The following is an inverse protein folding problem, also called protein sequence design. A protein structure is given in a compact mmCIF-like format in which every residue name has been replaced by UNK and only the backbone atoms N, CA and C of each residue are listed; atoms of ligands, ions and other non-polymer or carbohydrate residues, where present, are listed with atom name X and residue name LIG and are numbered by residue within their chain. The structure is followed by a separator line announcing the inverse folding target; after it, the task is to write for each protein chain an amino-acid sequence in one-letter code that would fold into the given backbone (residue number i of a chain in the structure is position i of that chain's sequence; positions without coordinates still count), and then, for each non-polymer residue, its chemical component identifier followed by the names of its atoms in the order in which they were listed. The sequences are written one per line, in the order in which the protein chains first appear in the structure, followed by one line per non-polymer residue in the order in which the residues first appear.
data_IF_112966450541
#
_entry.id   IF_112966450541
#
_cell.length_a   1.000
_cell.length_b   1.000
_cell.length_c   1.000
_cell.angle_alpha   90.00
_cell.angle_beta   90.00
_cell.angle_gamma   90.00
#
_symmetry.space_group_name_H-M   'P 1'
#
loop_
_entity.id
_entity.type
_entity.pdbx_description
1 polymer ?
#
# COMPACT_ATOMS: atom_id res chain seq x y z
N UNK A 1 22.82 21.07 -0.15
CA UNK A 1 22.42 21.03 1.02
C UNK A 1 20.76 22.02 0.52
N UNK A 2 20.23 20.63 0.58
CA UNK A 2 18.55 20.90 0.68
C UNK A 2 18.19 20.43 1.64
N UNK A 3 16.86 20.77 2.69
CA UNK A 3 16.38 21.92 2.36
C UNK A 3 15.66 22.15 3.63
N UNK A 4 16.30 22.61 4.52
CA UNK A 4 15.77 23.42 6.11
C UNK A 4 14.44 24.31 6.16
N UNK A 5 14.20 24.66 4.62
CA UNK A 5 12.97 26.00 5.10
C UNK A 5 11.88 25.24 5.11
N UNK A 6 10.92 25.45 5.82
CA UNK A 6 9.18 25.52 5.64
C UNK A 6 8.56 25.21 4.36
N UNK A 7 7.71 24.85 4.05
CA UNK A 7 7.31 24.29 2.97
C UNK A 7 5.78 25.56 3.12
N UNK A 8 5.83 26.49 2.50
CA UNK A 8 4.33 27.56 2.19
C UNK A 8 3.31 26.54 2.34
N UNK A 9 2.47 26.90 3.59
CA UNK A 9 0.99 26.20 3.43
C UNK A 9 1.41 24.72 4.14
N UNK A 10 1.79 24.29 4.03
CA UNK A 10 2.11 22.93 5.30
C UNK A 10 2.57 22.77 6.56
N UNK A 11 2.63 24.19 6.97
CA UNK A 11 2.99 24.42 8.69
C UNK A 11 4.87 24.23 8.20
N UNK A 12 5.09 23.81 9.55
CA UNK A 12 7.09 23.41 10.00
C UNK A 12 7.58 22.73 8.90
N UNK A 13 6.78 22.05 8.30
CA UNK A 13 7.06 20.79 7.47
C UNK A 13 8.25 21.42 6.49
N UNK A 14 9.02 20.81 6.16
CA UNK A 14 10.16 20.74 5.56
C UNK A 14 10.09 20.26 4.16
N UNK A 15 10.60 20.42 3.32
CA UNK A 15 10.85 19.07 1.72
C UNK A 15 11.42 17.58 2.35
N UNK A 16 12.14 17.62 3.12
CA UNK A 16 12.91 16.95 3.59
C UNK A 16 12.02 16.17 4.51
N UNK A 17 10.83 16.69 5.74
CA UNK A 17 10.09 15.92 6.22
C UNK A 17 9.14 15.07 5.29
N UNK A 18 8.41 16.11 4.60
CA UNK A 18 7.78 15.26 3.26
C UNK A 18 7.98 14.06 2.60
N UNK A 19 9.29 14.45 1.89
CA UNK A 19 9.91 13.16 1.64
C UNK A 19 10.18 11.55 2.64
N UNK A 20 10.73 11.82 3.86
CA UNK A 20 10.67 10.58 4.70
C UNK A 20 9.44 10.35 4.97
N UNK A 21 8.33 10.97 4.95
CA UNK A 21 7.38 10.44 5.13
C UNK A 21 6.46 9.78 4.05
N UNK A 22 6.58 10.37 2.84
CA UNK A 22 6.26 9.57 1.47
C UNK A 22 6.87 8.04 1.59
N UNK A 23 8.35 7.93 1.94
CA UNK A 23 9.07 6.99 1.88
C UNK A 23 8.63 5.87 2.89
N UNK A 24 8.53 6.44 4.22
CA UNK A 24 7.61 5.57 5.09
C UNK A 24 6.31 4.74 4.76
N UNK A 25 5.27 5.46 3.71
CA UNK A 25 3.90 5.11 3.80
C UNK A 25 4.20 4.52 2.27
N UNK A 26 5.58 4.24 1.31
CA UNK A 26 5.71 3.08 0.94
C UNK A 26 6.74 2.26 1.50
N UNK A 27 7.49 1.83 2.20
CA UNK A 27 7.84 0.92 2.76
C UNK A 27 6.65 0.53 3.70
N UNK A 28 5.64 1.11 4.36
CA UNK A 28 4.33 0.17 4.65
C UNK A 28 3.43 -0.62 3.66
N UNK A 29 3.41 0.46 2.67
CA UNK A 29 2.49 -0.33 1.42
C UNK A 29 3.54 -1.96 0.96
N UNK A 30 4.98 -1.54 0.49
CA UNK A 30 5.41 -2.42 0.37
C UNK A 30 5.57 -4.09 1.06
N UNK A 31 5.30 -3.69 2.49
CA UNK A 31 5.33 -4.89 3.58
C UNK A 31 4.16 -5.77 3.37
N UNK A 32 3.07 -5.05 2.90
CA UNK A 32 1.98 -5.81 2.49
C UNK A 32 1.93 -7.11 1.20
N UNK A 33 2.67 -6.92 0.71
CA UNK A 33 3.58 -7.83 -0.56
C UNK A 33 4.47 -8.80 0.65
N UNK A 34 5.19 -8.08 1.08
CA UNK A 34 5.88 -9.53 1.94
C UNK A 34 5.02 -10.25 2.92
N UNK A 35 4.06 -9.40 3.62
CA UNK A 35 3.15 -10.18 4.68
C UNK A 35 2.23 -11.35 3.55
N UNK A 36 1.73 -10.97 2.53
CA UNK A 36 0.86 -11.94 1.44
C UNK A 36 2.07 -13.40 1.06
N UNK A 37 3.32 -12.59 0.77
CA UNK A 37 4.77 -13.95 0.43
C UNK A 37 4.77 -14.83 1.62
N UNK A 38 4.72 -14.38 2.75
CA UNK A 38 5.12 -14.78 4.03
C UNK A 38 3.79 -16.08 4.27
N UNK A 39 2.26 -15.63 4.34
CA UNK A 39 1.48 -16.28 4.14
C UNK A 39 1.41 -17.47 3.54
N UNK A 40 1.20 -17.48 2.03
CA UNK A 40 1.00 -18.52 1.21
C UNK A 40 2.61 -19.38 1.12
N UNK A 41 4.01 -19.01 1.69
CA UNK A 41 4.61 -19.96 2.09
C UNK A 41 4.24 -20.85 3.13
N UNK A 42 3.73 -20.37 4.36
CA UNK A 42 3.56 -20.74 5.40
C UNK A 42 2.20 -21.66 5.33
N UNK A 43 1.50 -21.60 4.59
CA UNK A 43 0.22 -22.27 3.98
C UNK A 43 0.59 -23.31 3.01
N UNK A 44 1.47 -23.31 1.94
CA UNK A 44 2.38 -24.41 1.20
C UNK A 44 3.35 -25.05 1.99
N UNK A 45 3.52 -24.77 2.96
CA UNK A 45 4.47 -25.42 4.54
C UNK A 45 3.45 -27.13 5.00
N UNK A 46 2.67 -26.79 4.52
CA UNK A 46 1.14 -27.30 5.21
C UNK A 46 0.98 -29.25 4.74
N UNK A 47 1.22 -29.84 5.26
CA UNK A 47 1.60 -31.07 4.89
C UNK A 47 0.57 -31.75 4.31
N UNK A 48 -0.48 -31.69 5.42
CA UNK A 48 -1.78 -32.03 5.04
C UNK A 48 -2.89 -30.50 5.02
N UNK A 49 -4.14 -30.94 4.25
CA UNK A 49 -4.94 -29.52 3.87
C UNK A 49 -6.03 -29.58 5.38
N UNK A 50 -6.01 -29.03 5.82
CA UNK A 50 -6.84 -28.22 7.37
C UNK A 50 -7.38 -27.01 7.20
N UNK A 51 -8.61 -27.19 7.12
CA UNK A 51 -9.82 -26.22 6.25
C UNK A 51 -9.68 -24.96 7.56
N UNK A 52 -9.46 -25.04 8.98
CA UNK A 52 -9.33 -24.15 9.54
C UNK A 52 -8.07 -22.96 9.26
N UNK A 53 -6.70 -23.81 8.87
CA UNK A 53 -5.73 -23.34 8.10
C UNK A 53 -6.18 -22.43 7.16
N UNK A 54 -6.61 -22.71 5.99
CA UNK A 54 -7.50 -22.88 5.22
C UNK A 54 -8.41 -21.37 5.38
N UNK A 55 -9.04 -21.47 6.44
CA UNK A 55 -10.11 -20.15 6.44
C UNK A 55 -9.40 -19.10 7.19
N UNK A 56 -8.34 -19.32 8.01
CA UNK A 56 -7.60 -18.15 8.71
C UNK A 56 -6.65 -17.65 7.40
N UNK A 57 -6.02 -18.43 6.72
CA UNK A 57 -5.48 -17.50 6.13
C UNK A 57 -6.09 -16.85 4.45
N UNK A 58 -7.25 -17.14 4.31
CA UNK A 58 -8.19 -16.57 3.23
C UNK A 58 -8.66 -14.93 4.03
N UNK A 59 -8.69 -15.36 5.39
CA UNK A 59 -9.13 -14.05 6.22
C UNK A 59 -8.03 -13.16 6.44
N UNK A 60 -7.02 -13.80 6.24
CA UNK A 60 -6.22 -12.78 6.56
C UNK A 60 -5.72 -12.10 5.43
N UNK A 61 -5.76 -12.77 4.25
CA UNK A 61 -5.75 -12.35 2.65
C UNK A 61 -6.46 -11.26 2.70
N UNK A 62 -7.70 -11.43 2.99
CA UNK A 62 -8.65 -10.83 3.07
C UNK A 62 -8.64 -9.18 3.74
N UNK A 63 -8.16 -9.17 5.09
CA UNK A 63 -7.90 -7.97 5.66
C UNK A 63 -6.06 -7.76 4.85
N UNK A 64 -5.19 -7.82 4.48
CA UNK A 64 -4.00 -7.52 3.66
C UNK A 64 -4.75 -6.68 2.25
N UNK A 65 -5.74 -7.20 2.09
CA UNK A 65 -5.88 -6.39 0.92
C UNK A 65 -7.12 -5.00 1.06
N UNK A 66 -7.34 -4.70 2.03
CA UNK A 66 -7.92 -3.66 2.41
C UNK A 66 -6.60 -2.77 3.22
N UNK A 67 -6.12 -3.55 3.81
CA UNK A 67 -5.02 -3.05 4.18
C UNK A 67 -3.80 -2.41 3.29
N UNK A 68 -3.88 -3.19 2.36
CA UNK A 68 -2.99 -2.52 1.06
C UNK A 68 -3.49 -1.44 0.28
N UNK A 69 -5.02 -1.30 0.01
CA UNK A 69 -5.57 -0.29 -0.85
C UNK A 69 -5.10 0.98 0.47
N UNK A 70 -5.39 0.90 1.23
CA UNK A 70 -5.45 1.98 2.26
C UNK A 70 -4.20 2.61 2.23
N UNK A 71 -2.89 1.70 2.43
CA UNK A 71 -1.85 2.03 2.22
C UNK A 71 -1.24 2.80 0.97
N UNK A 72 -2.13 2.37 -0.27
CA UNK A 72 -1.39 2.31 -1.28
C UNK A 72 -2.06 4.02 -1.65
N UNK A 73 -3.36 4.38 -0.89
CA UNK A 73 -3.74 5.37 -1.02
C UNK A 73 -2.93 6.73 -0.14
N UNK A 74 -2.66 6.25 1.07
CA UNK A 74 -1.56 7.05 1.87
C UNK A 74 -0.29 7.33 1.59
N UNK A 75 0.13 6.29 0.50
CA UNK A 75 1.40 6.61 0.04
C UNK A 75 0.92 7.36 -0.93
N UNK A 76 0.16 7.63 -1.59
CA UNK A 76 -0.34 8.17 -2.99
C UNK A 76 -0.46 9.60 -2.52
N UNK A 77 -0.79 10.19 -1.59
CA UNK A 77 -1.44 11.63 -0.87
C UNK A 77 -0.26 11.89 -0.20
N UNK A 78 0.55 11.31 0.52
CA UNK A 78 2.20 11.67 0.73
C UNK A 78 3.03 11.92 -0.48
N UNK A 79 3.03 11.30 -1.53
CA UNK A 79 3.92 11.20 -2.64
C UNK A 79 3.41 12.71 -2.99
N UNK A 80 2.08 12.91 -3.80
CA UNK A 80 1.63 14.02 -4.27
C UNK A 80 1.69 15.12 -3.56
N UNK A 81 1.47 15.84 -2.04
CA UNK A 81 1.79 16.22 -0.81
C UNK A 81 3.53 16.56 -1.18
N UNK A 82 4.21 16.00 -1.16
CA UNK A 82 5.68 16.24 -1.31
C UNK A 82 5.94 16.85 -2.81
N UNK A 83 5.59 16.35 -3.94
CA UNK A 83 5.31 16.40 -5.12
C UNK A 83 5.03 18.28 -5.23
N UNK A 84 3.93 18.31 -4.91
CA UNK A 84 2.91 19.59 -5.26
C UNK A 84 4.19 20.68 -4.81
N UNK A 85 4.69 20.32 -3.45
CA UNK A 85 5.62 21.48 -2.60
C UNK A 85 6.75 21.59 -3.43
N UNK A 86 7.52 20.63 -3.74
CA UNK A 86 8.59 20.75 -4.71
C UNK A 86 8.71 20.84 -6.25
N UNK A 87 7.17 21.38 -6.39
CA UNK A 87 6.98 21.99 -7.54
C UNK A 87 6.86 21.13 -8.86
N UNK A 88 6.89 19.79 -8.95
CA UNK A 88 6.81 18.88 -9.98
C UNK A 88 5.25 18.12 -10.07
N UNK A 89 4.99 18.24 -11.12
CA UNK A 89 3.59 17.91 -11.73
C UNK A 89 3.45 16.52 -11.53
N UNK A 90 2.44 15.67 -10.94
CA UNK A 90 1.93 14.80 -10.78
C UNK A 90 0.72 14.63 -11.65
N UNK A 91 0.53 13.28 -13.37
CA UNK A 91 -0.42 13.40 -13.52
C UNK A 91 -1.60 12.64 -13.07
N UNK A 92 -2.55 12.61 -13.22
CA UNK A 92 -3.75 11.79 -12.41
C UNK A 92 -3.97 10.67 -12.83
N UNK A 93 -3.40 9.54 -12.28
CA UNK A 93 -3.28 7.91 -12.83
C UNK A 93 -5.37 7.53 -12.71
N UNK A 94 -5.54 7.36 -13.74
CA UNK A 94 -7.10 6.12 -14.14
C UNK A 94 -7.24 5.42 -12.67
N UNK A 95 -8.03 5.40 -12.14
CA UNK A 95 -8.36 4.34 -11.23
C UNK A 95 -8.65 3.21 -11.43
N UNK A 96 -7.57 2.64 -10.91
CA UNK A 96 -7.16 1.12 -11.80
C UNK A 96 -8.69 0.41 -10.77
N UNK A 97 -9.47 -0.16 -11.65
CA UNK A 97 -10.91 -0.74 -11.85
C UNK A 97 -9.97 -2.34 -11.07
N UNK A 98 -10.41 -2.37 -9.53
CA UNK A 98 -10.62 -3.63 -9.44
C UNK A 98 -11.38 -4.61 -10.19
N UNK A 99 -11.01 -5.00 -10.92
CA UNK A 99 -11.95 -6.16 -11.83
C UNK A 99 -11.92 -7.41 -10.51
N UNK A 100 -13.08 -7.21 -10.04
CA UNK A 100 -13.41 -7.93 -9.10
C UNK A 100 -13.96 -9.38 -10.45
N UNK A 101 -13.16 -10.73 -10.36
CA UNK A 101 -13.77 -11.22 -11.63
C UNK A 101 -14.97 -12.28 -10.59
N UNK A 102 -15.52 -11.85 -11.00
CA UNK A 102 -17.26 -12.28 -10.70
C UNK A 102 -16.84 -13.43 -12.30
N UNK A 103 -16.17 -14.85 -11.62
CA UNK A 103 -16.16 -16.32 -12.04
C UNK A 103 -17.98 -17.03 -11.67
N UNK A 104 -18.41 -16.73 -12.30
CA UNK A 104 -19.82 -17.34 -11.88
C UNK A 104 -19.62 -18.24 -13.41
N UNK A 105 -19.05 -19.48 -12.85
CA UNK A 105 -18.86 -20.60 -13.37
C UNK A 105 -19.90 -21.64 -13.06
N UNK A 106 -20.63 -21.41 -13.63
CA UNK A 106 -22.17 -22.04 -13.90
C UNK A 106 -21.86 -23.51 -14.34
N UNK A 107 -21.27 -24.39 -14.12
CA UNK A 107 -21.38 -26.04 -14.56
C UNK A 107 -22.30 -26.88 -13.05
#
# INVERSE_FOLDING_TARGET
MHGETPVIGLGLLTLDDLALRSEKAHADHMATYTASQVLHLAFMAEPEFDQDVYDLVEAACGLLREYREKTRQEWRDAYRTWATAAGIDVPDEPAETTDTADSESEV
#
